data_IF_273379119802
#
_entry.id   IF_273379119802
#
_cell.length_a   1.000
_cell.length_b   1.000
_cell.length_c   1.000
_cell.angle_alpha   90.00
_cell.angle_beta   90.00
_cell.angle_gamma   90.00
#
_symmetry.space_group_name_H-M   'P 1'
#
loop_
_entity.id
_entity.type
_entity.pdbx_description
1 polymer ?
#
# COMPACT_ATOMS: atom_id res chain seq x y z
N UNK A 1 10.07 -60.99 29.97
CA UNK A 1 10.61 -59.31 30.85
C UNK A 1 10.49 -58.59 29.88
N UNK A 2 9.30 -58.46 28.94
CA UNK A 2 9.46 -57.52 27.77
C UNK A 2 8.20 -56.68 27.31
N UNK A 3 6.92 -57.39 27.77
CA UNK A 3 5.60 -56.82 27.78
C UNK A 3 5.38 -55.43 28.84
N UNK A 4 6.39 -54.91 29.91
CA UNK A 4 6.62 -53.91 30.70
C UNK A 4 6.83 -52.41 30.48
N UNK A 5 7.69 -52.73 28.60
CA UNK A 5 7.96 -51.34 28.25
C UNK A 5 7.20 -50.88 27.12
N UNK A 6 6.28 -51.55 26.28
CA UNK A 6 5.25 -51.15 25.65
C UNK A 6 4.46 -50.16 25.70
N UNK A 7 4.12 -50.36 27.38
CA UNK A 7 3.34 -48.93 27.68
C UNK A 7 3.44 -47.84 28.00
N UNK A 8 5.05 -47.54 27.87
CA UNK A 8 5.75 -46.62 27.76
C UNK A 8 6.33 -46.29 26.73
N UNK A 9 5.96 -46.69 25.52
CA UNK A 9 6.39 -46.19 23.95
C UNK A 9 5.61 -45.00 23.60
N UNK A 10 3.71 -44.88 23.93
CA UNK A 10 3.46 -43.64 23.59
C UNK A 10 3.69 -42.30 24.64
N UNK A 11 3.50 -42.44 25.60
CA UNK A 11 4.30 -42.01 26.83
C UNK A 11 5.48 -41.08 26.51
N UNK A 12 6.64 -41.68 25.72
CA UNK A 12 7.68 -41.42 25.70
C UNK A 12 7.87 -40.51 24.07
N UNK A 13 7.17 -41.37 23.43
CA UNK A 13 6.40 -40.47 21.87
C UNK A 13 6.13 -38.99 22.19
N UNK A 14 4.65 -38.92 22.89
CA UNK A 14 4.55 -37.83 23.54
C UNK A 14 5.33 -36.76 24.38
N UNK A 15 6.26 -37.01 25.09
CA UNK A 15 7.49 -36.39 25.70
C UNK A 15 8.11 -36.03 24.70
N UNK A 16 8.66 -36.92 23.64
CA UNK A 16 9.42 -36.51 22.38
C UNK A 16 8.57 -35.11 21.85
N UNK A 17 7.72 -35.07 21.39
CA UNK A 17 6.68 -34.47 20.54
C UNK A 17 6.75 -32.80 21.64
N UNK A 18 6.49 -33.06 22.69
CA UNK A 18 6.82 -31.53 23.59
C UNK A 18 8.11 -30.89 23.71
N UNK A 19 9.41 -32.27 23.71
CA UNK A 19 10.56 -31.78 23.73
C UNK A 19 10.97 -31.09 22.54
N UNK A 20 10.34 -31.76 21.35
CA UNK A 20 10.96 -31.22 19.58
C UNK A 20 9.92 -29.67 19.77
N UNK A 21 8.63 -29.34 20.10
CA UNK A 21 7.55 -28.72 20.14
C UNK A 21 8.38 -27.33 20.70
N UNK A 22 9.39 -27.75 22.17
CA UNK A 22 9.96 -26.61 23.57
C UNK A 22 11.41 -26.44 21.97
N UNK A 23 12.15 -27.44 21.78
CA UNK A 23 13.14 -27.26 20.48
C UNK A 23 13.00 -26.43 19.55
N UNK A 24 11.79 -26.46 19.23
CA UNK A 24 11.47 -25.55 17.62
C UNK A 24 10.99 -23.91 18.39
N UNK A 25 10.13 -23.86 18.88
CA UNK A 25 9.62 -22.76 19.84
C UNK A 25 10.88 -22.61 20.09
N UNK A 26 12.35 -22.68 20.95
CA UNK A 26 13.08 -21.79 21.27
C UNK A 26 14.02 -21.41 20.02
N UNK A 27 14.21 -22.19 19.16
CA UNK A 27 15.20 -21.55 17.23
C UNK A 27 14.16 -21.44 17.09
N UNK A 28 13.06 -20.77 16.99
CA UNK A 28 11.81 -19.70 16.66
C UNK A 28 12.01 -18.11 16.90
N UNK A 29 12.52 -18.47 18.27
CA UNK A 29 12.47 -17.27 19.26
C UNK A 29 13.97 -16.69 19.55
N UNK A 30 14.80 -17.51 18.79
CA UNK A 30 16.18 -16.77 18.44
C UNK A 30 16.03 -16.39 16.99
N UNK A 31 16.67 -15.16 17.55
CA UNK A 31 16.81 -13.97 15.94
C UNK A 31 17.90 -13.49 16.68
N UNK A 32 19.07 -12.94 15.10
CA UNK A 32 19.82 -12.45 15.02
C UNK A 32 19.78 -11.34 13.47
N UNK A 33 19.48 -10.35 13.98
CA UNK A 33 19.47 -9.03 12.77
C UNK A 33 21.19 -8.90 13.04
N UNK A 34 21.76 -8.17 11.37
CA UNK A 34 22.87 -7.08 11.13
C UNK A 34 22.91 -6.77 10.32
N UNK A 35 23.37 -5.63 9.83
CA UNK A 35 23.66 -5.19 8.25
C UNK A 35 24.70 -6.02 7.71
N UNK A 36 25.04 -6.77 6.62
CA UNK A 36 25.82 -7.50 6.22
C UNK A 36 27.50 -6.56 5.80
N UNK A 37 28.17 -7.14 6.56
CA UNK A 37 29.52 -6.94 5.58
C UNK A 37 30.34 -7.82 5.24
N UNK A 38 29.51 -9.16 4.95
CA UNK A 38 30.52 -10.29 4.44
C UNK A 38 29.51 -10.15 2.83
N UNK A 39 30.64 -10.07 2.33
CA UNK A 39 30.41 -10.27 0.69
C UNK A 39 29.88 -11.01 0.02
N UNK A 40 28.93 -11.03 -0.61
CA UNK A 40 28.07 -11.84 -1.78
C UNK A 40 26.73 -11.03 -1.99
N UNK A 41 27.21 -9.97 -3.51
CA UNK A 41 26.05 -8.68 -3.72
C UNK A 41 25.93 -7.58 -2.63
N UNK A 42 26.27 -6.31 -2.36
CA UNK A 42 26.05 -5.70 -1.37
C UNK A 42 27.31 -5.53 -0.55
N UNK A 43 28.27 -4.58 -1.20
CA UNK A 43 29.14 -3.64 0.01
C UNK A 43 28.46 -2.85 0.60
N UNK A 44 28.81 -2.89 1.65
CA UNK A 44 28.43 -1.50 2.27
C UNK A 44 29.38 -0.41 2.21
N UNK A 45 28.68 0.19 1.79
CA UNK A 45 29.38 1.60 0.76
C UNK A 45 29.01 2.44 2.08
N UNK A 46 30.33 3.46 2.23
CA UNK A 46 30.02 4.51 2.85
C UNK A 46 30.66 4.55 4.28
N UNK A 47 30.28 5.85 4.81
CA UNK A 47 30.56 6.15 6.14
C UNK A 47 29.31 5.91 6.96
N UNK A 48 29.14 4.58 8.25
CA UNK A 48 27.91 4.98 8.62
C UNK A 48 27.26 5.76 9.81
N UNK A 49 28.34 6.89 9.60
CA UNK A 49 27.94 8.00 10.41
C UNK A 49 26.96 8.97 9.94
N UNK A 50 26.40 8.78 8.70
CA UNK A 50 25.54 9.20 7.55
C UNK A 50 23.95 8.37 8.01
N UNK A 51 23.91 7.77 8.82
CA UNK A 51 22.42 7.18 8.98
C UNK A 51 22.60 6.98 10.53
N UNK A 52 23.45 7.42 11.63
CA UNK A 52 23.74 7.64 12.99
C UNK A 52 22.39 7.93 13.61
N UNK A 53 21.78 8.79 13.30
CA UNK A 53 20.32 9.80 13.29
C UNK A 53 19.20 9.27 12.83
N UNK A 54 19.37 8.57 12.09
CA UNK A 54 18.44 7.53 11.47
C UNK A 54 17.63 6.58 12.40
N UNK A 55 16.53 6.61 13.10
CA UNK A 55 15.48 5.70 13.90
C UNK A 55 14.34 5.00 12.97
N UNK A 56 14.27 3.84 12.91
CA UNK A 56 13.22 3.09 12.32
C UNK A 56 12.61 1.97 12.76
N UNK A 57 11.68 1.61 12.88
CA UNK A 57 11.31 0.29 13.54
C UNK A 57 10.46 -0.58 12.48
N UNK A 58 10.18 -2.06 12.50
CA UNK A 58 9.33 -2.92 11.83
C UNK A 58 9.04 -4.26 13.16
N UNK A 59 8.10 -5.17 12.26
CA UNK A 59 8.14 -6.07 12.64
C UNK A 59 8.74 -6.96 11.51
N UNK A 60 9.27 -8.55 12.24
CA UNK A 60 9.49 -9.71 11.57
C UNK A 60 7.99 -10.64 12.14
N UNK A 61 7.59 -11.03 11.59
CA UNK A 61 6.33 -12.19 12.50
C UNK A 61 5.91 -13.12 11.30
N UNK A 62 5.89 -14.25 11.71
CA UNK A 62 4.80 -15.22 10.62
C UNK A 62 3.93 -14.92 9.85
N UNK A 63 4.13 -15.19 8.97
CA UNK A 63 2.54 -15.07 8.22
C UNK A 63 2.47 -16.60 7.44
N UNK A 64 0.90 -16.76 7.58
CA UNK A 64 0.31 -17.68 7.07
C UNK A 64 0.00 -17.55 5.68
N UNK A 65 0.69 -18.00 4.08
CA UNK A 65 0.05 -17.47 3.13
C UNK A 65 -1.12 -17.43 2.88
N UNK A 66 -2.02 -16.17 2.97
CA UNK A 66 -3.36 -15.92 2.62
C UNK A 66 -3.47 -14.19 2.69
N UNK A 67 -3.45 -13.94 1.76
CA UNK A 67 -2.79 -12.43 2.13
C UNK A 67 -4.64 -11.47 2.14
N UNK A 68 -5.03 -12.10 2.73
CA UNK A 68 -6.43 -10.87 3.86
C UNK A 68 -6.20 -11.38 5.22
N UNK A 69 -5.84 -10.32 6.39
CA UNK A 69 -6.17 -10.08 7.53
C UNK A 69 -5.60 -11.48 8.46
N UNK A 70 -4.56 -11.87 8.73
CA UNK A 70 -4.06 -12.39 10.38
C UNK A 70 -3.34 -12.01 10.58
N UNK A 71 -3.42 -12.51 12.25
CA UNK A 71 -2.26 -12.28 13.18
C UNK A 71 -1.46 -13.15 13.17
N UNK A 72 -0.12 -12.25 13.08
CA UNK A 72 0.97 -13.12 12.74
C UNK A 72 0.98 -13.89 14.94
N UNK A 73 1.06 -14.96 14.92
CA UNK A 73 1.49 -16.02 16.46
C UNK A 73 2.45 -15.64 16.90
N UNK A 74 3.54 -15.15 15.97
CA UNK A 74 5.07 -14.73 16.84
C UNK A 74 5.62 -13.44 15.84
N UNK A 75 5.76 -12.42 16.69
CA UNK A 75 6.16 -11.18 16.33
C UNK A 75 7.48 -10.84 17.16
N UNK A 76 8.25 -10.30 16.29
CA UNK A 76 9.45 -9.52 16.90
C UNK A 76 9.33 -7.77 16.23
N UNK A 77 9.55 -7.38 17.44
CA UNK A 77 9.85 -5.60 17.20
C UNK A 77 11.34 -5.35 16.91
N UNK A 78 11.85 -4.91 15.72
CA UNK A 78 12.92 -4.46 15.67
C UNK A 78 12.97 -2.82 15.68
N UNK A 79 14.09 -2.52 17.06
CA UNK A 79 13.83 -1.16 17.00
C UNK A 79 15.50 -0.92 16.17
N UNK A 80 15.40 0.06 15.74
CA UNK A 80 17.00 0.20 14.80
C UNK A 80 17.50 1.85 14.97
N UNK A 81 18.67 2.56 15.55
CA UNK A 81 19.24 2.94 15.82
C UNK A 81 20.26 3.61 14.79
N UNK A 82 20.64 4.34 13.73
CA UNK A 82 21.75 3.62 12.35
C UNK A 82 21.85 2.16 12.85
N UNK A 83 23.41 1.40 12.71
CA UNK A 83 23.47 0.32 12.73
C UNK A 83 22.97 -0.34 13.90
N UNK A 84 22.90 -0.02 15.06
CA UNK A 84 22.44 -0.42 16.12
C UNK A 84 20.78 -1.22 16.26
N UNK A 85 20.57 -2.68 16.39
CA UNK A 85 19.10 -3.08 16.13
C UNK A 85 19.02 -3.47 18.18
N UNK A 86 17.81 -3.08 18.22
CA UNK A 86 17.18 -3.65 19.40
C UNK A 86 15.80 -4.80 19.09
N UNK A 87 15.99 -6.08 19.60
CA UNK A 87 14.81 -7.03 19.59
C UNK A 87 14.08 -7.10 20.54
N UNK A 88 12.78 -6.99 20.10
CA UNK A 88 11.53 -7.48 21.05
C UNK A 88 10.98 -8.56 20.78
N UNK A 89 10.44 -10.15 21.41
CA UNK A 89 9.37 -10.48 21.49
C UNK A 89 8.13 -9.25 21.44
N UNK A 90 7.12 -9.89 20.87
CA UNK A 90 5.78 -9.03 21.27
C UNK A 90 4.83 -10.65 21.10
N UNK A 91 4.67 -11.50 22.53
CA UNK A 91 3.62 -12.25 22.39
C UNK A 91 2.28 -12.05 22.45
N UNK A 92 2.14 -10.79 21.24
CA UNK A 92 0.87 -10.48 21.83
C UNK A 92 0.51 -10.73 20.33
N UNK A 93 1.13 -10.56 19.11
CA UNK A 93 1.63 -10.99 17.59
C UNK A 93 1.53 -9.74 17.02
N UNK A 94 1.96 -9.93 15.90
CA UNK A 94 1.67 -8.85 14.68
C UNK A 94 0.26 -8.43 14.29
N UNK A 95 -0.66 -7.56 13.95
CA UNK A 95 -1.56 -7.47 13.60
C UNK A 95 -1.26 -6.18 12.56
N UNK A 96 -1.78 -6.56 11.23
CA UNK A 96 -1.56 -6.06 10.23
C UNK A 96 -2.42 -4.15 10.09
N UNK A 97 -1.77 -3.94 9.58
CA UNK A 97 -1.85 -2.33 9.43
C UNK A 97 -3.53 -1.75 9.47
N UNK A 98 -4.75 -2.75 8.17
CA UNK A 98 -6.02 -2.47 8.19
C UNK A 98 -6.42 -2.84 10.10
N UNK A 99 -5.78 -3.48 10.93
CA UNK A 99 -6.06 -3.52 12.39
C UNK A 99 -4.90 -2.62 13.13
N UNK A 100 -4.19 -1.77 12.95
CA UNK A 100 -3.77 -0.42 13.18
C UNK A 100 -4.21 0.39 12.71
N UNK A 101 -5.11 0.61 12.94
CA UNK A 101 -5.61 1.92 12.44
C UNK A 101 -5.87 2.69 13.92
N UNK A 102 -4.71 4.29 13.52
CA UNK A 102 -4.03 4.79 15.00
C UNK A 102 -5.04 4.59 16.42
N UNK A 103 -4.25 4.41 17.24
CA UNK A 103 -4.34 4.53 18.53
C UNK A 103 -5.38 6.00 18.75
N UNK A 104 -6.57 6.16 19.46
CA UNK A 104 -7.16 7.11 19.76
C UNK A 104 -8.48 7.39 18.90
N UNK A 105 -9.05 7.04 17.61
CA UNK A 105 -10.06 7.64 16.72
C UNK A 105 -11.30 6.53 16.96
N UNK A 106 -12.28 6.52 17.30
CA UNK A 106 -13.51 6.03 18.05
C UNK A 106 -14.26 5.55 16.49
N UNK A 107 -13.88 6.47 15.32
CA UNK A 107 -14.65 6.23 14.03
C UNK A 107 -13.59 6.57 12.86
N UNK A 108 -13.86 5.71 11.72
CA UNK A 108 -12.97 5.59 10.68
C UNK A 108 -14.22 5.87 9.78
N UNK A 109 -13.72 6.17 8.72
CA UNK A 109 -14.48 6.57 7.24
C UNK A 109 -13.79 5.83 5.94
N UNK A 110 -14.30 5.36 5.00
CA UNK A 110 -13.72 5.16 4.09
C UNK A 110 -14.93 5.17 2.77
N UNK A 111 -13.96 5.78 1.90
CA UNK A 111 -14.50 6.50 1.04
C UNK A 111 -13.83 5.59 -0.92
N UNK A 112 -14.93 5.18 -1.55
CA UNK A 112 -14.83 3.98 -2.52
C UNK A 112 -16.33 4.55 -3.78
N UNK A 113 -15.50 4.96 -5.02
CA UNK A 113 -15.88 5.20 -6.01
C UNK A 113 -15.61 3.83 -7.15
N UNK A 114 -17.28 3.31 -7.17
CA UNK A 114 -17.24 2.07 -8.22
C UNK A 114 -18.09 2.23 -9.16
N UNK A 115 -17.85 2.02 -10.83
CA UNK A 115 -19.04 1.31 -11.63
C UNK A 115 -20.01 0.75 -11.01
N UNK A 116 -21.30 1.24 -11.58
CA UNK A 116 -22.50 0.62 -11.02
C UNK A 116 -23.11 -0.18 -12.43
N UNK A 117 -23.53 -1.93 -11.65
CA UNK A 117 -24.48 -2.33 -13.04
C UNK A 117 -25.37 -2.19 -13.06
N UNK A 118 -25.81 -1.83 -14.74
CA UNK A 118 -27.34 -1.60 -14.90
C UNK A 118 -27.97 -2.78 -15.99
N UNK A 119 -28.49 -3.61 -15.38
CA UNK A 119 -29.35 -5.01 -16.52
C UNK A 119 -29.65 -4.00 -17.37
N UNK A 120 -30.19 -2.99 -18.15
CA UNK A 120 -30.56 -2.72 -19.23
C UNK A 120 -29.65 -2.27 -20.16
N UNK A 121 -28.34 -1.71 -19.87
CA UNK A 121 -27.61 -1.62 -20.60
C UNK A 121 -26.12 -2.46 -20.37
N UNK A 122 -26.11 -3.34 -19.65
CA UNK A 122 -25.14 -4.69 -19.30
C UNK A 122 -25.91 -5.87 -19.30
N UNK A 123 -26.65 -6.12 -20.13
CA UNK A 123 -27.41 -7.18 -20.36
C UNK A 123 -26.37 -8.76 -20.61
N UNK A 124 -26.41 -9.60 -19.40
CA UNK A 124 -25.70 -11.07 -19.42
C UNK A 124 -26.35 -11.88 -20.39
N UNK A 125 -25.76 -11.80 -21.57
CA UNK A 125 -26.31 -12.92 -22.63
C UNK A 125 -25.30 -13.14 -23.11
N UNK A 126 -25.64 -14.50 -24.15
CA UNK A 126 -24.72 -15.25 -24.97
C UNK A 126 -23.95 -14.66 -26.09
N UNK A 127 -24.70 -13.60 -25.96
CA UNK A 127 -24.38 -12.44 -27.57
C UNK A 127 -23.18 -11.86 -26.98
N UNK A 128 -22.87 -11.36 -25.38
CA UNK A 128 -22.16 -10.66 -24.99
C UNK A 128 -21.22 -11.16 -24.36
N UNK A 129 -21.41 -12.46 -24.12
CA UNK A 129 -20.32 -13.48 -23.44
C UNK A 129 -18.75 -13.53 -24.03
N UNK A 130 -18.03 -13.19 -23.22
CA UNK A 130 -16.53 -13.32 -24.08
C UNK A 130 -16.29 -14.89 -22.99
N UNK A 131 -15.23 -15.47 -24.25
CA UNK A 131 -15.42 -17.07 -23.93
C UNK A 131 -13.43 -16.53 -23.36
N UNK A 132 -13.19 -15.82 -22.81
CA UNK A 132 -11.77 -16.22 -21.94
C UNK A 132 -12.18 -16.37 -20.35
N UNK A 133 -11.96 -17.64 -20.43
CA UNK A 133 -12.37 -17.96 -18.55
C UNK A 133 -10.87 -17.64 -17.87
N UNK A 134 -10.83 -16.33 -17.19
CA UNK A 134 -9.68 -16.47 -16.38
C UNK A 134 -10.00 -17.28 -14.94
N UNK A 135 -9.36 -17.83 -15.25
CA UNK A 135 -9.33 -19.46 -14.02
C UNK A 135 -8.83 -18.00 -12.60
N UNK A 136 -9.81 -17.79 -11.79
CA UNK A 136 -9.45 -17.12 -10.15
C UNK A 136 -10.02 -18.46 -9.19
N UNK A 137 -9.02 -19.28 -8.94
CA UNK A 137 -9.06 -19.91 -8.10
C UNK A 137 -9.85 -21.11 -8.73
N UNK A 138 -9.68 -21.50 -9.38
CA UNK A 138 -10.48 -23.16 -10.19
C UNK A 138 -11.95 -23.03 -10.53
N UNK A 139 -12.01 -21.67 -10.46
CA UNK A 139 -13.79 -21.30 -10.41
C UNK A 139 -13.88 -20.94 -11.97
N UNK A 140 -14.58 -21.04 -12.75
CA UNK A 140 -15.19 -20.54 -13.69
C UNK A 140 -15.87 -19.15 -13.91
N UNK A 141 -15.25 -17.78 -14.05
CA UNK A 141 -16.02 -16.90 -14.06
C UNK A 141 -16.10 -16.33 -15.41
N UNK A 142 -17.65 -16.33 -16.03
CA UNK A 142 -18.17 -15.87 -16.99
C UNK A 142 -17.83 -14.12 -16.93
N UNK A 143 -17.54 -13.73 -17.92
CA UNK A 143 -16.93 -12.15 -18.14
C UNK A 143 -18.14 -12.10 -19.77
N UNK A 144 -18.65 -10.89 -19.49
CA UNK A 144 -19.69 -10.27 -20.48
C UNK A 144 -18.67 -8.64 -21.10
N UNK A 145 -18.71 -8.60 -22.13
CA UNK A 145 -18.34 -7.46 -22.75
C UNK A 145 -20.06 -6.46 -23.10
N UNK A 146 -19.90 -5.28 -23.02
CA UNK A 146 -20.88 -4.17 -23.82
C UNK A 146 -20.38 -3.08 -24.17
N UNK A 147 -20.83 -2.14 -24.99
CA UNK A 147 -20.44 -0.83 -25.60
C UNK A 147 -21.83 -0.65 -25.18
N UNK A 148 -21.11 0.72 -24.14
CA UNK A 148 -22.23 1.68 -23.79
C UNK A 148 -22.31 2.97 -23.76
N UNK A 149 -23.27 4.13 -24.12
CA UNK A 149 -22.92 5.48 -24.18
C UNK A 149 -22.92 6.35 -22.88
N UNK A 150 -23.31 5.90 -21.64
CA UNK A 150 -23.28 6.27 -20.38
C UNK A 150 -23.21 5.05 -19.35
N UNK A 151 -21.94 5.40 -18.05
CA UNK A 151 -21.95 4.37 -17.54
C UNK A 151 -22.19 5.31 -15.69
N UNK A 152 -23.01 4.74 -15.35
CA UNK A 152 -23.11 4.97 -13.70
C UNK A 152 -22.51 4.93 -13.00
N UNK A 153 -21.79 5.51 -12.04
CA UNK A 153 -20.87 5.30 -10.88
C UNK A 153 -21.32 5.31 -9.36
N UNK A 154 -21.33 4.81 -8.43
CA UNK A 154 -21.64 5.01 -7.18
C UNK A 154 -20.28 5.39 -6.05
N UNK A 155 -20.46 6.82 -5.73
CA UNK A 155 -19.24 7.23 -4.26
C UNK A 155 -20.47 6.86 -3.11
N UNK A 156 -19.68 6.04 -2.83
CA UNK A 156 -19.87 5.22 -1.19
C UNK A 156 -19.10 5.21 -0.06
N UNK A 157 -19.50 5.79 1.10
CA UNK A 157 -18.77 6.43 2.13
C UNK A 157 -19.48 5.76 2.80
N UNK A 158 -18.53 4.70 3.69
CA UNK A 158 -18.91 3.53 5.01
C UNK A 158 -18.09 4.74 6.30
N UNK A 159 -19.12 4.44 7.20
CA UNK A 159 -18.61 4.69 8.35
C UNK A 159 -18.36 3.49 9.35
N UNK A 160 -17.36 3.34 9.87
CA UNK A 160 -17.12 2.22 10.80
C UNK A 160 -15.89 2.47 12.15
N UNK A 161 -16.16 1.60 13.19
CA UNK A 161 -15.33 1.30 14.47
C UNK A 161 -14.72 0.47 14.47
N UNK A 162 -13.69 0.57 15.74
CA UNK A 162 -13.08 -0.62 15.97
C UNK A 162 -13.63 -1.37 17.30
N UNK A 163 -14.07 -2.75 16.79
CA UNK A 163 -14.67 -3.69 18.31
C UNK A 163 -14.19 -5.04 18.34
N UNK A 164 -13.40 -5.32 19.10
CA UNK A 164 -12.83 -6.20 19.57
C UNK A 164 -11.73 -6.91 18.70
N UNK A 165 -10.74 -5.74 17.96
CA UNK A 165 -9.81 -5.73 16.64
C UNK A 165 -10.50 -6.43 15.45
N UNK A 166 -11.66 -6.05 15.54
CA UNK A 166 -12.53 -6.08 14.05
C UNK A 166 -13.24 -4.80 13.77
N UNK A 167 -13.05 -4.67 12.19
CA UNK A 167 -13.52 -3.36 11.68
C UNK A 167 -15.26 -3.36 11.47
N UNK A 168 -15.84 -2.81 12.37
CA UNK A 168 -17.30 -2.29 12.34
C UNK A 168 -18.19 -1.63 11.52
N UNK A 169 -19.07 -1.75 10.80
CA UNK A 169 -20.06 -0.89 10.45
C UNK A 169 -20.97 -0.11 11.17
N UNK A 170 -20.77 1.09 11.16
CA UNK A 170 -21.42 2.31 11.64
C UNK A 170 -22.85 2.13 10.69
N UNK A 171 -24.33 1.82 10.32
CA UNK A 171 -25.49 1.63 10.24
C UNK A 171 -25.36 1.75 8.28
N UNK A 172 -25.82 2.46 7.72
CA UNK A 172 -26.71 2.36 6.31
C UNK A 172 -25.09 3.23 6.07
N UNK A 173 -24.33 3.09 4.52
CA UNK A 173 -23.66 3.50 3.96
C UNK A 173 -24.36 4.88 3.05
N UNK A 174 -23.50 6.07 2.77
CA UNK A 174 -24.15 6.68 2.36
C UNK A 174 -23.20 7.06 0.62
N UNK A 175 -24.63 6.80 -0.33
CA UNK A 175 -24.07 6.62 -1.50
C UNK A 175 -24.63 8.00 -2.00
N UNK A 176 -23.62 8.20 -3.51
CA UNK A 176 -24.09 9.50 -4.38
C UNK A 176 -23.78 8.98 -5.94
N UNK A 177 -24.57 8.86 -6.67
CA UNK A 177 -24.95 8.69 -7.88
C UNK A 177 -24.12 9.81 -9.25
N UNK A 178 -23.34 9.44 -9.58
CA UNK A 178 -23.35 10.18 -10.97
C UNK A 178 -22.90 9.57 -12.45
N UNK A 179 -23.03 10.13 -13.21
CA UNK A 179 -22.90 9.36 -14.94
C UNK A 179 -21.73 10.32 -15.40
N UNK A 180 -20.93 9.26 -15.79
CA UNK A 180 -20.30 9.38 -16.83
C UNK A 180 -20.92 9.12 -18.56
N UNK A 181 -20.40 9.88 -19.32
CA UNK A 181 -21.47 9.79 -20.88
C UNK A 181 -20.28 10.15 -22.01
N UNK A 182 -19.90 9.44 -22.91
CA UNK A 182 -19.49 9.81 -24.40
C UNK A 182 -19.51 11.04 -24.91
N UNK A 183 -18.46 11.57 -25.36
CA UNK A 183 -18.57 12.94 -25.72
C UNK A 183 -18.89 13.05 -27.17
N UNK A 184 -19.45 13.66 -27.85
CA UNK A 184 -20.22 13.81 -29.38
C UNK A 184 -19.18 13.18 -30.14
N UNK A 185 -19.03 12.51 -30.95
CA UNK A 185 -18.26 11.73 -32.12
C UNK A 185 -16.91 11.29 -31.69
N UNK A 186 -17.04 10.55 -30.21
CA UNK A 186 -16.30 9.60 -29.81
C UNK A 186 -16.96 8.35 -29.26
N UNK A 187 -16.21 7.27 -29.48
CA UNK A 187 -16.49 5.62 -29.32
C UNK A 187 -17.08 5.70 -28.27
N UNK A 188 -18.52 4.61 -28.22
CA UNK A 188 -18.93 4.37 -26.85
C UNK A 188 -18.11 3.39 -25.64
N UNK A 189 -18.23 3.46 -24.53
CA UNK A 189 -17.59 2.87 -23.78
C UNK A 189 -17.37 1.70 -24.03
N UNK A 190 -16.65 0.92 -23.69
CA UNK A 190 -16.41 -1.03 -23.37
C UNK A 190 -16.69 -1.32 -21.91
N UNK A 191 -17.15 -1.69 -21.36
CA UNK A 191 -17.24 -2.20 -20.36
C UNK A 191 -17.27 -3.81 -20.07
N UNK A 192 -16.53 -4.61 -18.91
CA UNK A 192 -16.71 -5.68 -18.90
C UNK A 192 -16.85 -6.22 -17.27
N UNK A 193 -18.23 -6.89 -17.39
CA UNK A 193 -18.43 -7.12 -16.01
C UNK A 193 -19.02 -8.88 -15.88
N UNK A 194 -18.97 -8.98 -14.61
CA UNK A 194 -18.33 -10.20 -14.46
C UNK A 194 -19.27 -10.69 -12.66
N UNK A 195 -20.34 -11.64 -12.95
CA UNK A 195 -20.99 -12.17 -11.66
C UNK A 195 -19.64 -13.25 -10.79
N UNK A 196 -19.75 -12.81 -9.33
CA UNK A 196 -18.98 -13.58 -8.27
C UNK A 196 -19.64 -13.53 -7.37
N UNK A 197 -19.94 -15.13 -6.74
CA UNK A 197 -20.71 -15.30 -5.41
C UNK A 197 -19.48 -14.77 -4.19
N UNK A 198 -19.59 -13.63 -3.92
CA UNK A 198 -18.56 -13.67 -2.40
C UNK A 198 -19.70 -13.72 -0.87
N UNK A 199 -19.80 -14.60 -0.55
CA UNK A 199 -20.43 -15.77 0.58
C UNK A 199 -21.96 -15.78 -0.27
N UNK A 200 -22.64 -15.40 0.51
CA UNK A 200 -24.02 -15.79 0.21
C UNK A 200 -24.75 -14.79 -0.57
N UNK A 201 -23.45 -13.76 -1.06
CA UNK A 201 -24.41 -12.72 -1.97
C UNK A 201 -23.75 -12.45 -3.88
N UNK A 202 -25.06 -12.24 -4.18
CA UNK A 202 -24.37 -12.68 -5.56
C UNK A 202 -23.96 -11.08 -5.96
N UNK A 203 -22.59 -10.83 -6.71
CA UNK A 203 -22.03 -9.42 -6.54
C UNK A 203 -21.91 -9.36 -8.75
N UNK A 204 -21.85 -8.54 -9.21
CA UNK A 204 -21.62 -8.02 -10.00
C UNK A 204 -20.58 -6.85 -10.39
N UNK A 205 -19.27 -7.22 -10.79
CA UNK A 205 -18.42 -6.53 -11.12
C UNK A 205 -18.43 -6.10 -12.75
N UNK A 206 -18.02 -4.62 -12.45
CA UNK A 206 -18.02 -3.81 -13.83
C UNK A 206 -16.78 -2.99 -13.47
N UNK A 207 -15.99 -3.38 -15.25
CA UNK A 207 -14.62 -2.54 -15.03
C UNK A 207 -14.62 -2.20 -16.31
N UNK A 208 -14.95 -0.79 -16.83
CA UNK A 208 -14.61 0.25 -17.67
C UNK A 208 -13.38 -0.16 -18.45
N UNK A 209 -13.01 -0.07 -19.69
CA UNK A 209 -11.37 -0.28 -20.12
C UNK A 209 -11.65 1.19 -20.15
N UNK A 210 -10.36 1.45 -19.20
CA UNK A 210 -10.02 2.64 -19.30
C UNK A 210 -8.25 2.06 -20.57
N UNK A 211 -8.14 2.81 -21.38
CA UNK A 211 -6.70 2.32 -22.13
C UNK A 211 -5.06 2.47 -20.89
N UNK A 212 -4.76 1.74 -21.04
CA UNK A 212 -3.27 1.45 -20.27
C UNK A 212 -2.19 1.93 -20.97
N UNK A 213 -1.83 3.04 -20.11
CA UNK A 213 -0.96 4.28 -20.41
C UNK A 213 -1.39 5.64 -21.06
N UNK A 214 -0.72 6.39 -20.75
CA UNK A 214 -0.75 7.98 -21.33
C UNK A 214 -0.79 8.30 -22.43
N UNK A 215 -0.55 7.28 -23.65
CA UNK A 215 -0.66 7.90 -24.69
C UNK A 215 -2.33 7.80 -25.51
N UNK A 216 -3.06 6.96 -24.56
CA UNK A 216 -4.55 6.64 -25.00
C UNK A 216 -5.74 7.43 -24.11
N UNK A 217 -5.04 7.27 -22.82
CA UNK A 217 -6.03 8.10 -21.72
C UNK A 217 -4.92 8.77 -21.20
N UNK A 218 -5.07 10.03 -20.80
CA UNK A 218 -3.69 11.49 -19.81
C UNK A 218 -3.71 10.43 -18.86
N UNK A 219 -4.33 10.11 -17.54
CA UNK A 219 -4.04 9.39 -16.62
C UNK A 219 -3.97 7.88 -16.33
N UNK A 220 -3.88 7.11 -17.91
CA UNK A 220 -3.88 5.73 -17.93
C UNK A 220 -2.67 5.47 -17.19
N UNK A 221 -1.25 5.56 -16.81
CA UNK A 221 -0.26 5.16 -16.27
C UNK A 221 -0.56 5.36 -14.60
N UNK A 222 -1.00 6.16 -13.89
CA UNK A 222 -1.51 6.97 -12.79
C UNK A 222 -2.70 6.10 -12.44
N UNK A 223 -3.57 5.64 -13.41
CA UNK A 223 -4.52 4.63 -13.08
C UNK A 223 -4.22 3.59 -12.30
N UNK A 224 -3.42 2.78 -13.39
CA UNK A 224 -3.16 1.61 -13.05
C UNK A 224 -2.22 1.57 -11.65
N UNK A 225 -1.49 2.60 -10.77
CA UNK A 225 -1.16 2.52 -9.90
C UNK A 225 -2.26 3.26 -8.71
N UNK A 226 -3.41 3.74 -8.96
CA UNK A 226 -4.18 4.68 -8.31
C UNK A 226 -5.12 3.89 -7.78
N UNK A 227 -5.70 4.72 -6.54
CA UNK A 227 -6.04 3.72 -5.65
C UNK A 227 -7.88 3.98 -5.99
N UNK A 228 -8.18 2.66 -5.96
CA UNK A 228 -9.92 3.12 -6.24
C UNK A 228 -10.59 3.33 -5.20
N UNK A 229 -10.00 3.41 -4.30
CA UNK A 229 -10.52 4.25 -2.66
C UNK A 229 -9.79 5.84 -3.00
N UNK A 230 -10.74 6.90 -2.67
CA UNK A 230 -10.52 8.39 -2.49
C UNK A 230 -9.52 8.60 -1.38
N UNK A 231 -8.57 8.90 -1.09
CA UNK A 231 -8.02 9.04 -0.24
C UNK A 231 -8.60 10.19 0.75
N UNK A 232 -8.13 9.89 1.93
CA UNK A 232 -9.30 10.08 3.42
C UNK A 232 -7.72 11.01 4.55
N UNK A 233 -7.92 12.21 4.34
CA UNK A 233 -6.95 12.92 4.98
C UNK A 233 -7.61 13.15 6.38
N UNK A 234 -7.10 13.08 7.42
CA UNK A 234 -7.00 13.62 8.83
C UNK A 234 -6.45 15.19 8.96
N UNK A 235 -6.98 16.54 9.67
CA UNK A 235 -6.61 17.45 10.37
C UNK A 235 -7.37 17.69 11.33
N UNK A 236 -6.49 17.23 12.40
CA UNK A 236 -7.09 17.28 13.71
C UNK A 236 -8.66 16.07 13.60
N UNK A 237 -9.43 17.10 14.39
CA UNK A 237 -10.84 16.09 13.84
C UNK A 237 -11.37 15.74 12.58
N UNK A 238 -11.39 16.88 12.11
CA UNK A 238 -12.47 17.02 10.81
C UNK A 238 -11.60 15.84 9.96
N UNK A 239 -12.37 15.48 9.16
CA UNK A 239 -11.89 14.06 7.98
C UNK A 239 -12.25 15.02 5.99
N UNK A 240 -11.60 14.45 5.40
CA UNK A 240 -11.49 15.53 4.02
C UNK A 240 -11.22 14.05 3.40
N UNK A 241 -11.76 14.29 2.23
CA UNK A 241 -11.41 12.78 0.98
C UNK A 241 -11.12 14.37 -0.14
N UNK A 242 -10.40 13.57 -1.69
CA UNK A 242 -10.57 14.14 -2.71
C UNK A 242 -10.88 13.29 -3.46
N UNK A 243 -11.92 13.09 -4.46
CA UNK A 243 -12.44 13.03 -5.62
C UNK A 243 -12.11 13.57 -6.70
N UNK A 244 -10.78 12.59 -7.82
CA UNK A 244 -10.21 13.01 -8.87
C UNK A 244 -10.42 12.16 -9.75
N UNK A 245 -10.01 12.31 -11.06
CA UNK A 245 -9.73 11.51 -12.31
C UNK A 245 -9.19 10.44 -11.57
N UNK A 246 -8.36 9.73 -11.05
CA UNK A 246 -7.96 8.62 -10.63
C UNK A 246 -8.61 7.68 -9.82
N UNK A 247 -9.67 8.07 -9.29
CA UNK A 247 -11.06 7.38 -8.87
C UNK A 247 -11.86 6.63 -10.23
N UNK A 248 -11.54 6.93 -11.63
CA UNK A 248 -12.70 6.70 -12.50
C UNK A 248 -12.19 5.88 -13.55
N UNK A 249 -12.34 4.58 -13.45
CA UNK A 249 -11.49 3.36 -14.45
C UNK A 249 -11.98 3.96 -16.22
N UNK A 250 -12.56 5.55 -16.58
CA UNK A 250 -12.54 6.08 -18.06
C UNK A 250 -11.47 6.82 -18.31
N UNK A 251 -11.20 6.99 -19.96
CA UNK A 251 -10.59 8.13 -20.61
C UNK A 251 -11.98 9.38 -20.50
N UNK A 252 -10.62 10.03 -19.77
CA UNK A 252 -11.53 11.35 -19.73
C UNK A 252 -11.03 12.09 -21.23
N UNK A 253 -10.16 12.15 -22.03
CA UNK A 253 -10.08 12.41 -23.19
C UNK A 253 -11.41 11.91 -24.21
N UNK A 254 -12.21 11.14 -23.64
CA UNK A 254 -13.64 10.36 -24.43
C UNK A 254 -14.71 10.71 -23.60
N UNK A 255 -15.12 10.55 -22.72
CA UNK A 255 -16.09 11.01 -21.63
C UNK A 255 -15.81 12.23 -21.07
N UNK A 256 -17.46 12.94 -20.68
CA UNK A 256 -17.48 13.77 -19.86
C UNK A 256 -18.67 13.28 -18.86
N UNK A 257 -18.60 14.07 -17.61
CA UNK A 257 -19.68 13.86 -16.89
C UNK A 257 -20.95 14.82 -17.06
N UNK A 258 -21.79 14.46 -16.84
CA UNK A 258 -23.20 14.73 -16.83
C UNK A 258 -23.13 16.04 -15.73
N UNK A 259 -22.88 15.75 -14.55
CA UNK A 259 -22.44 16.65 -13.35
C UNK A 259 -21.59 16.28 -12.79
N UNK A 260 -20.19 16.95 -12.64
CA UNK A 260 -18.53 16.57 -12.09
C UNK A 260 -19.10 16.62 -11.19
N UNK A 261 -18.75 15.26 -10.26
CA UNK A 261 -18.44 15.25 -8.70
C UNK A 261 -17.19 15.58 -8.44
N UNK A 262 -16.26 15.81 -8.81
CA UNK A 262 -14.76 16.15 -8.43
C UNK A 262 -14.14 17.26 -7.93
N UNK A 263 -13.73 17.29 -7.28
CA UNK A 263 -12.91 18.18 -6.15
C UNK A 263 -12.52 17.46 -4.65
N UNK A 264 -12.28 19.00 -3.43
CA UNK A 264 -12.00 18.41 -2.57
C UNK A 264 -13.27 18.80 -1.43
N UNK A 265 -13.68 17.42 -0.44
CA UNK A 265 -14.58 17.18 0.06
C UNK A 265 -14.46 17.35 1.57
N UNK A 266 -15.06 17.46 2.42
CA UNK A 266 -14.94 17.72 4.04
C UNK A 266 -16.10 16.14 4.47
N UNK A 267 -15.99 15.36 4.88
CA UNK A 267 -16.27 14.14 5.64
C UNK A 267 -17.28 14.58 6.84
N UNK A 268 -18.20 14.62 6.86
CA UNK A 268 -19.20 15.55 8.25
C UNK A 268 -19.21 14.02 8.92
N UNK A 269 -19.25 13.82 10.53
CA UNK A 269 -19.14 12.68 11.56
C UNK A 269 -20.80 11.84 10.88
N UNK A 270 -21.71 12.41 9.73
CA UNK A 270 -22.29 11.49 9.88
C UNK A 270 -22.17 10.77 8.62
N UNK A 271 -21.18 10.99 7.83
CA UNK A 271 -20.38 9.92 6.85
C UNK A 271 -21.08 10.94 5.39
N UNK A 272 -22.08 12.34 5.31
CA UNK A 272 -22.33 13.34 4.59
C UNK A 272 -21.04 13.91 3.82
N UNK A 273 -20.81 13.85 2.28
CA UNK A 273 -19.84 14.64 2.00
C UNK A 273 -20.31 16.18 1.65
N UNK A 274 -19.35 17.52 1.80
CA UNK A 274 -19.49 18.70 1.69
C UNK A 274 -18.95 19.37 0.73
N UNK A 275 -19.05 19.40 -0.31
CA UNK A 275 -18.07 19.77 -1.23
C UNK A 275 -17.61 21.03 -0.82
N UNK A 276 -16.08 21.23 -1.05
CA UNK A 276 -15.21 22.56 -0.33
C UNK A 276 -14.65 23.45 -1.78
N UNK A 277 -13.99 22.51 -2.22
CA UNK A 277 -13.20 22.74 -3.82
C UNK A 277 -13.92 22.17 -4.90
N UNK A 278 -14.87 22.59 -5.51
CA UNK A 278 -15.31 22.53 -6.74
C UNK A 278 -14.59 22.02 -7.98
N UNK A 279 -14.22 21.51 -8.61
CA UNK A 279 -13.09 20.97 -9.86
C UNK A 279 -13.93 20.57 -11.01
N UNK A 280 -13.25 20.86 -12.24
CA UNK A 280 -13.75 20.66 -13.84
C UNK A 280 -12.97 19.68 -14.04
N UNK A 281 -12.96 18.38 -13.97
CA UNK A 281 -11.85 17.15 -14.61
C UNK A 281 -11.49 17.70 -16.00
N UNK A 282 -11.90 18.33 -16.47
CA UNK A 282 -11.80 18.80 -18.48
C UNK A 282 -10.67 19.72 -18.40
N UNK A 283 -10.40 20.31 -17.26
CA UNK A 283 -9.43 21.85 -16.41
C UNK A 283 -8.46 21.26 -16.20
N UNK A 284 -8.87 20.71 -14.88
CA UNK A 284 -8.01 20.68 -13.53
C UNK A 284 -8.72 19.55 -12.78
N UNK A 285 -7.66 18.53 -12.39
CA UNK A 285 -8.22 17.29 -11.54
C UNK A 285 -6.78 17.29 -10.51
N UNK A 286 -7.80 16.88 -8.74
CA UNK A 286 -6.87 16.55 -8.07
C UNK A 286 -6.41 15.03 -8.44
N UNK A 287 -5.19 14.76 -8.22
CA UNK A 287 -4.78 13.92 -8.06
C UNK A 287 -4.38 12.81 -6.57
N UNK A 288 -3.75 13.08 -5.84
CA UNK A 288 -3.34 13.45 -4.61
C UNK A 288 -3.66 14.29 -2.94
N UNK A 289 -3.83 13.89 -2.26
CA UNK A 289 -4.26 15.11 -1.68
C UNK A 289 -3.68 14.53 0.49
N UNK A 290 -2.78 15.25 0.90
CA UNK A 290 -2.46 15.18 2.46
C UNK A 290 -2.71 15.98 3.27
N UNK A 291 -2.53 15.63 4.30
CA UNK A 291 -2.82 16.55 5.67
C UNK A 291 -0.96 17.16 5.94
N UNK A 292 -0.36 18.61 5.87
CA UNK A 292 0.65 19.12 6.56
C UNK A 292 0.71 20.34 6.58
N UNK A 293 1.17 20.38 8.33
CA UNK A 293 1.08 21.73 9.02
C UNK A 293 -0.64 22.41 9.15
N UNK A 294 -1.46 21.87 9.36
CA UNK A 294 -2.84 22.15 9.66
C UNK A 294 -3.29 22.65 8.29
N UNK A 295 -2.20 22.26 6.99
CA UNK A 295 -3.20 22.82 5.40
C UNK A 295 -3.71 21.25 4.74
N UNK A 296 -4.39 21.30 3.88
CA UNK A 296 -4.63 20.01 2.50
C UNK A 296 -3.46 20.74 1.80
N UNK A 297 -2.40 19.58 1.29
CA UNK A 297 -1.33 19.55 0.06
C UNK A 297 -2.26 18.78 -0.79
N UNK A 298 -2.13 19.25 -1.90
CA UNK A 298 -2.35 18.50 -3.28
C UNK A 298 -1.52 18.63 -4.49
N UNK A 299 -1.44 17.52 -5.10
CA UNK A 299 -0.94 17.91 -6.59
C UNK A 299 -2.60 17.63 -7.55
N UNK A 300 -2.70 18.94 -8.20
CA UNK A 300 -3.43 19.09 -8.84
C UNK A 300 -2.69 18.95 -10.62
N UNK A 301 -3.19 18.13 -11.18
CA UNK A 301 -3.51 18.23 -12.90
C UNK A 301 -4.21 19.56 -13.16
N UNK A 302 -3.44 20.52 -14.07
CA UNK A 302 -4.05 21.42 -14.87
C UNK A 302 -3.26 21.58 -16.14
N UNK A 303 -4.23 21.53 -17.58
CA UNK A 303 -3.69 21.77 -18.68
C UNK A 303 -2.28 20.88 -19.10
N UNK A 304 -2.38 20.07 -18.72
CA UNK A 304 -1.21 18.92 -19.15
C UNK A 304 -0.11 19.67 -17.74
N UNK A 305 -0.16 20.48 -16.73
CA UNK A 305 1.15 20.63 -16.26
C UNK A 305 0.34 19.79 -14.61
N UNK A 306 1.61 19.68 -13.80
CA UNK A 306 1.23 19.67 -12.55
C UNK A 306 1.67 20.52 -11.10
N UNK A 307 0.65 20.79 -10.70
CA UNK A 307 0.86 22.14 -9.53
C UNK A 307 0.76 21.65 -8.12
N UNK A 308 1.83 21.91 -7.23
CA UNK A 308 1.42 21.74 -5.73
C UNK A 308 0.42 22.72 -5.05
N UNK A 309 -0.63 22.22 -4.41
CA UNK A 309 -1.44 23.65 -4.04
C UNK A 309 -1.76 23.44 -2.59
N UNK A 310 -2.01 24.44 -1.62
CA UNK A 310 -2.42 24.21 -0.14
C UNK A 310 -3.60 24.88 0.14
N UNK A 311 -4.62 23.80 0.24
CA UNK A 311 -5.50 24.68 1.75
C UNK A 311 -6.06 24.71 2.49
N UNK A 312 -6.74 25.79 3.03
CA UNK A 312 -8.12 25.61 4.78
C UNK A 312 -8.49 24.83 4.53
N UNK A 313 -8.73 24.13 5.51
CA UNK A 313 -9.64 23.48 6.19
C UNK A 313 -11.11 23.99 5.87
N UNK A 314 -11.07 25.50 5.16
CA UNK A 314 -12.41 25.79 4.40
C UNK A 314 -12.29 25.47 2.88
N UNK A 315 -11.63 25.03 2.20
CA UNK A 315 -11.33 24.72 0.85
C UNK A 315 -10.51 26.24 0.21
N UNK A 316 -10.26 27.35 1.46
CA UNK A 316 -9.55 28.39 0.32
C UNK A 316 -7.99 27.81 0.14
N UNK A 317 -7.84 27.75 -1.27
CA UNK A 317 -6.54 28.16 -1.95
C UNK A 317 -5.43 29.05 -0.99
N UNK A 318 -4.28 28.47 -0.77
CA UNK A 318 -3.59 29.61 0.22
C UNK A 318 -2.20 29.78 -0.74
N UNK A 319 -1.93 28.32 -1.02
CA UNK A 319 -0.37 28.49 -2.21
C UNK A 319 -0.70 27.60 -3.23
N UNK A 320 0.27 28.15 -4.09
CA UNK A 320 -0.02 27.12 -5.58
C UNK A 320 1.37 27.45 -6.23
N UNK A 321 2.39 26.14 -6.48
CA UNK A 321 3.56 26.21 -7.29
C UNK A 321 2.98 25.28 -8.62
N UNK A 322 3.88 25.88 -9.51
CA UNK A 322 4.03 24.50 -10.31
C UNK A 322 5.33 23.62 -10.62
N UNK A 323 5.03 22.10 -10.23
CA UNK A 323 6.34 20.89 -10.11
C UNK A 323 7.31 21.38 -11.75
N UNK A 324 8.17 21.01 -11.60
CA UNK A 324 9.13 20.69 -12.74
C UNK A 324 9.22 19.64 -13.55
N UNK A 325 7.90 18.85 -13.47
CA UNK A 325 7.49 17.68 -14.26
C UNK A 325 6.13 17.90 -15.09
N UNK A 326 6.15 17.07 -15.94
CA UNK A 326 4.90 16.99 -16.42
C UNK A 326 4.39 15.97 -16.58
N UNK A 327 3.25 15.78 -16.49
CA UNK A 327 2.39 14.48 -16.52
C UNK A 327 2.44 13.37 -17.66
N UNK A 328 2.22 13.98 -18.68
CA UNK A 328 2.97 13.18 -19.78
C UNK A 328 4.47 12.29 -19.31
N UNK A 329 5.39 12.69 -19.33
CA UNK A 329 6.27 11.97 -18.17
C UNK A 329 6.02 11.31 -17.46
N UNK A 330 5.46 11.45 -16.55
CA UNK A 330 4.99 10.68 -15.52
C UNK A 330 4.36 9.30 -15.33
N UNK A 331 5.14 8.24 -14.72
CA UNK A 331 4.39 7.04 -14.39
C UNK A 331 3.75 6.49 -13.19
N UNK A 332 4.63 7.02 -12.36
CA UNK A 332 3.98 7.08 -10.88
C UNK A 332 4.52 8.46 -10.25
N UNK A 333 3.58 8.55 -8.96
CA UNK A 333 3.79 9.93 -8.09
C UNK A 333 3.59 9.21 -6.74
N UNK A 334 4.41 10.26 -5.68
CA UNK A 334 3.73 9.42 -4.34
C UNK A 334 3.97 11.48 -3.62
N UNK A 335 3.03 11.21 -2.66
CA UNK A 335 2.96 12.88 -1.81
C UNK A 335 3.28 12.03 -0.05
N UNK A 336 4.40 12.28 0.20
CA UNK A 336 4.53 12.16 1.42
C UNK A 336 5.21 13.12 2.46
N UNK A 337 4.06 13.95 3.11
CA UNK A 337 4.27 14.67 4.31
C UNK A 337 4.99 14.19 5.50
N UNK A 338 5.96 14.88 5.94
CA UNK A 338 7.14 15.17 7.01
C UNK A 338 6.42 16.13 7.95
N UNK A 339 7.59 16.20 8.99
CA UNK A 339 6.65 17.38 9.98
C UNK A 339 7.14 18.52 9.42
N UNK A 340 8.23 18.64 8.96
CA UNK A 340 8.85 20.09 8.56
C UNK A 340 8.74 20.55 7.21
N UNK A 341 8.77 19.47 5.96
CA UNK A 341 8.22 19.62 4.97
C UNK A 341 7.60 18.29 4.59
N UNK A 342 7.89 18.74 2.71
CA UNK A 342 6.44 17.52 2.19
C UNK A 342 7.41 17.08 1.00
N UNK A 343 7.59 15.80 0.49
CA UNK A 343 8.51 14.53 -0.34
C UNK A 343 7.48 14.29 -1.51
N UNK A 344 7.81 15.11 -2.43
CA UNK A 344 6.98 14.58 -4.12
C UNK A 344 7.77 13.46 -4.63
N UNK A 345 7.80 12.31 -4.80
CA UNK A 345 8.40 11.87 -5.41
C UNK A 345 7.73 11.42 -6.79
N UNK A 346 8.37 11.63 -7.84
CA UNK A 346 7.68 10.97 -9.32
C UNK A 346 8.78 9.89 -10.14
N UNK A 347 8.27 8.73 -10.21
CA UNK A 347 8.81 7.98 -11.21
C UNK A 347 8.03 8.24 -12.96
N UNK A 348 9.46 8.54 -13.78
CA UNK A 348 9.28 8.36 -14.72
C UNK A 348 8.72 7.81 -16.04
N UNK A 349 8.04 8.08 -16.92
CA UNK A 349 7.25 6.90 -18.12
C UNK A 349 8.74 5.65 -18.45
N UNK A 350 9.61 6.01 -19.09
CA UNK A 350 10.21 5.48 -19.59
C UNK A 350 11.88 5.32 -19.11
N UNK A 351 11.63 5.35 -17.88
CA UNK A 351 13.39 5.39 -16.86
C UNK A 351 12.85 4.89 -15.43
N UNK A 352 12.42 3.57 -15.14
CA UNK A 352 11.75 3.15 -13.87
C UNK A 352 12.84 3.00 -12.87
N UNK A 353 14.15 3.20 -13.39
CA UNK A 353 15.49 3.23 -12.40
C UNK A 353 15.70 4.62 -12.20
N UNK A 354 15.35 5.43 -12.64
CA UNK A 354 15.75 7.09 -11.79
C UNK A 354 14.20 7.46 -11.41
N UNK A 355 14.10 7.91 -10.41
CA UNK A 355 13.22 8.55 -9.70
C UNK A 355 13.18 9.90 -8.63
N UNK A 356 12.80 11.03 -9.19
CA UNK A 356 13.24 12.36 -8.65
C UNK A 356 12.08 12.34 -7.60
N UNK A 357 13.00 12.87 -6.43
CA UNK A 357 12.23 13.56 -5.36
C UNK A 357 12.54 14.81 -5.30
N UNK A 358 11.04 15.75 -5.28
CA UNK A 358 11.14 17.01 -5.02
C UNK A 358 10.99 17.37 -3.15
N UNK A 359 11.73 18.33 -3.01
CA UNK A 359 11.44 18.72 -1.38
C UNK A 359 10.94 20.13 -0.99
N UNK A 360 9.95 20.14 -0.70
CA UNK A 360 9.45 21.57 -0.28
C UNK A 360 8.99 21.30 1.18
N UNK A 361 9.43 22.75 1.49
CA UNK A 361 9.04 23.38 2.92
C UNK A 361 7.81 24.74 2.90
N UNK A 362 7.65 25.02 4.35
CA UNK A 362 7.14 25.81 4.59
C UNK A 362 8.05 27.34 4.83
N UNK A 363 7.95 28.48 4.01
CA UNK A 363 8.55 29.58 4.69
C UNK A 363 8.15 30.91 4.47
N UNK A 364 7.16 31.45 5.36
CA UNK A 364 6.82 32.69 5.68
C UNK A 364 5.13 32.05 4.82
N UNK A 365 4.73 31.35 5.10
CA UNK A 365 3.69 30.38 4.52
C UNK A 365 3.35 30.33 3.15
N UNK A 366 4.07 30.26 2.45
CA UNK A 366 4.91 29.95 1.30
C UNK A 366 5.52 28.28 0.74
N UNK A 367 5.30 27.62 0.13
CA UNK A 367 5.57 26.17 -0.22
C UNK A 367 7.07 26.70 -1.26
N UNK A 368 7.92 26.28 -0.45
CA UNK A 368 9.51 26.54 -1.30
C UNK A 368 10.15 25.29 -1.69
N UNK A 369 10.49 24.87 -2.63
CA UNK A 369 11.24 23.63 -2.98
C UNK A 369 12.57 24.23 -2.22
N UNK A 370 13.08 23.71 -0.97
CA UNK A 370 14.42 23.30 -0.47
C UNK A 370 15.28 22.34 -0.90
N UNK A 371 15.03 21.97 -1.63
CA UNK A 371 15.99 20.32 -2.49
C UNK A 371 15.62 19.45 -3.53
N UNK A 372 16.03 19.21 -3.82
CA UNK A 372 16.03 17.83 -5.44
C UNK A 372 17.06 16.96 -4.77
N UNK A 373 16.33 15.24 -5.08
CA UNK A 373 17.05 14.57 -4.51
C UNK A 373 17.03 13.41 -5.98
N UNK A 374 17.97 13.09 -7.36
CA UNK A 374 17.91 11.92 -7.61
C UNK A 374 18.12 10.78 -6.69
N UNK A 375 17.23 9.72 -7.26
CA UNK A 375 17.02 8.48 -6.36
C UNK A 375 17.58 7.36 -7.28
N UNK A 376 18.98 7.59 -7.70
CA UNK A 376 19.63 6.75 -9.23
C UNK A 376 19.89 5.18 -7.95
N UNK A 377 19.43 4.46 -8.98
CA UNK A 377 20.05 2.91 -8.75
C UNK A 377 19.66 2.43 -7.07
N UNK A 378 18.53 2.80 -6.79
CA UNK A 378 17.82 1.69 -5.51
C UNK A 378 16.50 1.59 -6.12
N UNK A 379 16.37 0.46 -6.14
CA UNK A 379 15.59 -0.44 -6.52
C UNK A 379 13.92 0.13 -5.35
N UNK A 380 13.72 1.05 -5.30
CA UNK A 380 12.10 1.37 -4.77
C UNK A 380 11.16 0.22 -5.61
N UNK A 381 11.17 -0.36 -5.67
CA UNK A 381 10.02 -1.40 -6.23
C UNK A 381 8.62 -0.72 -6.22
N UNK A 382 8.15 -0.01 -4.84
CA UNK A 382 6.47 0.29 -4.88
C UNK A 382 6.97 1.61 -4.26
N UNK A 383 6.68 2.59 -5.55
CA UNK A 383 5.89 4.18 -5.14
C UNK A 383 4.85 3.76 -4.90
N UNK A 384 3.81 3.14 -5.21
CA UNK A 384 2.08 2.73 -5.10
C UNK A 384 2.07 3.04 -3.26
N UNK A 385 0.78 3.73 -2.77
CA UNK A 385 0.59 4.53 -1.76
C UNK A 385 0.41 3.49 -0.93
N UNK A 386 0.28 3.67 0.41
CA UNK A 386 -0.13 2.11 1.50
C UNK A 386 0.64 1.33 2.29
N UNK A 387 1.19 1.40 0.90
CA UNK A 387 2.25 -0.10 1.84
C UNK A 387 3.26 -0.02 2.09
N UNK A 388 3.40 0.41 3.13
CA UNK A 388 5.09 0.69 3.72
C UNK A 388 6.32 -0.25 3.66
N UNK A 389 6.46 -0.46 2.29
CA UNK A 389 7.92 -0.91 2.01
C UNK A 389 8.81 -0.47 1.65
N UNK A 390 8.60 1.20 1.59
CA UNK A 390 9.69 2.28 1.14
C UNK A 390 9.34 3.81 2.33
N UNK A 391 10.40 3.67 3.24
CA UNK A 391 10.50 5.09 3.91
C UNK A 391 11.21 5.57 3.03
N UNK A 392 11.06 6.99 3.43
CA UNK A 392 11.75 7.83 2.95
C UNK A 392 11.53 9.01 3.68
N UNK A 393 12.91 9.52 4.21
CA UNK A 393 12.85 10.57 5.51
C UNK A 393 14.18 11.46 5.20
N UNK A 394 13.87 12.83 5.03
CA UNK A 394 14.73 14.07 4.85
C UNK A 394 15.28 15.08 5.72
N UNK A 395 16.20 14.90 6.63
CA UNK A 395 16.82 15.78 7.26
C UNK A 395 17.27 17.12 6.72
N UNK A 396 16.35 18.35 7.10
CA UNK A 396 16.73 19.41 6.42
C UNK A 396 18.06 19.96 6.81
N UNK A 397 17.95 20.03 8.38
CA UNK A 397 19.41 20.31 8.79
C UNK A 397 20.96 19.81 8.30
N UNK A 398 21.01 18.90 7.65
CA UNK A 398 21.95 18.15 7.13
C UNK A 398 21.84 17.99 5.06
N UNK A 399 20.58 18.15 5.01
CA UNK A 399 20.56 17.98 3.46
C UNK A 399 20.87 16.30 3.14
N UNK A 400 20.40 15.44 4.24
CA UNK A 400 20.42 13.65 3.92
C UNK A 400 19.06 13.47 3.91
N UNK A 401 18.92 12.74 3.04
CA UNK A 401 17.57 11.69 2.80
C UNK A 401 18.06 9.98 3.22
N UNK A 402 17.96 10.02 3.92
CA UNK A 402 17.42 8.37 4.64
C UNK A 402 16.30 7.75 3.65
N UNK A 403 16.99 6.51 3.65
CA UNK A 403 16.04 5.62 2.41
C UNK A 403 16.06 4.36 3.04
N UNK A 404 14.69 3.85 3.57
CA UNK A 404 14.80 2.30 3.67
C UNK A 404 13.64 1.74 3.00
N UNK A 405 14.25 0.32 2.25
CA UNK A 405 13.01 0.03 1.57
C UNK A 405 13.38 -1.98 1.75
N UNK A 406 11.86 -2.17 2.09
CA UNK A 406 11.46 -4.00 1.67
C UNK A 406 11.20 -4.57 0.88
N UNK A 407 12.27 -4.90 -0.27
CA UNK A 407 12.03 -5.87 -0.98
C UNK A 407 11.50 -7.13 -0.60
N UNK A 408 9.77 -7.37 -0.92
CA UNK A 408 8.88 -8.25 -0.76
C UNK A 408 9.42 -9.10 0.25
N UNK A 409 9.91 -8.47 1.37
CA UNK A 409 10.57 -9.12 2.67
C UNK A 409 11.96 -10.46 2.33
N UNK A 410 12.22 -10.18 1.52
CA UNK A 410 13.47 -10.58 1.20
C UNK A 410 14.54 -10.30 1.60
N UNK A 411 14.43 -8.79 1.64
CA UNK A 411 15.95 -7.88 1.89
C UNK A 411 15.17 -6.69 2.82
N UNK A 412 15.90 -6.40 3.34
CA UNK A 412 15.83 -4.39 3.85
C UNK A 412 16.87 -3.75 3.36
N UNK A 413 16.86 -2.87 2.66
CA UNK A 413 18.19 -1.78 2.27
C UNK A 413 17.83 -0.61 2.74
N UNK A 414 18.97 -0.39 3.52
CA UNK A 414 19.68 1.11 4.46
C UNK A 414 20.23 1.86 3.33
N UNK A 415 19.97 2.57 3.21
CA UNK A 415 20.57 4.15 2.40
C UNK A 415 20.71 5.57 2.96
N UNK A 416 21.57 6.19 2.57
CA UNK A 416 21.59 8.18 3.08
C UNK A 416 22.46 8.20 1.84
N UNK A 417 21.32 9.83 1.32
CA UNK A 417 22.21 10.52 0.01
C UNK A 417 21.92 11.37 0.50
N UNK A 418 23.04 12.52 -0.34
CA UNK A 418 22.96 13.74 -0.67
C UNK A 418 22.03 14.20 -1.92
N UNK A 419 21.78 15.13 -2.43
CA UNK A 419 21.63 15.81 -4.29
C UNK A 419 22.70 15.33 -4.92
N UNK A 420 24.36 15.02 -4.37
CA UNK A 420 25.44 14.96 -5.06
C UNK A 420 25.89 13.55 -5.29
N UNK A 421 25.76 12.56 -3.87
CA UNK A 421 26.43 11.28 -4.04
C UNK A 421 25.56 10.64 -2.71
N UNK A 422 25.64 9.42 -2.75
CA UNK A 422 25.31 8.00 -1.90
C UNK A 422 26.64 8.68 -0.88
N UNK A 423 25.99 8.31 0.12
CA UNK A 423 26.79 8.42 1.43
C UNK A 423 27.10 7.37 2.45
N UNK A 424 26.08 6.74 2.61
CA UNK A 424 25.85 5.15 2.45
C UNK A 424 24.69 3.99 1.94
N UNK A 425 24.85 3.17 2.01
CA UNK A 425 23.97 1.70 1.75
C UNK A 425 25.08 0.90 2.23
N UNK A 426 23.65 -0.30 2.73
CA UNK A 426 24.10 -1.80 3.22
C UNK A 426 22.56 -2.83 3.39
N UNK A 427 22.89 -3.31 3.21
CA UNK A 427 21.74 -4.53 3.28
C UNK A 427 21.64 -5.21 4.71
N UNK A 428 20.24 -5.00 5.31
CA UNK A 428 19.88 -5.96 6.37
C UNK A 428 20.16 -7.06 5.91
N UNK A 429 20.30 -8.00 6.77
CA UNK A 429 20.41 -9.59 6.74
C UNK A 429 20.11 -9.96 8.25
N UNK A 430 18.95 -11.08 8.50
CA UNK A 430 18.84 -11.70 9.46
C UNK A 430 18.04 -13.35 8.84
N UNK A 431 18.04 -13.62 10.27
CA UNK A 431 17.59 -15.25 10.20
C UNK A 431 16.02 -15.41 9.47
N UNK A 432 15.39 -14.49 8.99
CA UNK A 432 13.79 -14.35 8.63
C UNK A 432 14.11 -14.53 6.81
N UNK A 433 15.12 -14.41 6.32
CA UNK A 433 15.52 -14.82 4.65
C UNK A 433 15.63 -16.33 4.11
N UNK A 434 15.97 -17.00 5.56
CA UNK A 434 16.48 -18.86 5.47
C UNK A 434 16.27 -19.22 6.14
N UNK A 435 14.43 -19.71 6.28
CA UNK A 435 14.00 -20.57 6.62
C UNK A 435 14.39 -22.21 6.71
N UNK A 436 15.17 -22.51 5.46
CA UNK A 436 15.87 -23.04 5.00
C UNK A 436 16.82 -24.17 6.23
N UNK A 437 17.40 -23.45 7.30
CA UNK A 437 18.10 -23.37 8.22
C UNK A 437 17.42 -24.10 9.49
N UNK A 438 16.14 -24.37 9.22
CA UNK A 438 14.89 -25.02 10.44
C UNK A 438 14.85 -26.15 9.67
N UNK A 439 15.46 -26.64 8.70
CA UNK A 439 15.21 -28.05 7.86
C UNK A 439 16.67 -28.99 9.25
N UNK A 440 16.12 -29.62 9.71
CA UNK A 440 16.50 -30.72 10.07
C UNK A 440 18.00 -31.30 9.59
N UNK A 441 18.74 -31.33 10.47
CA UNK A 441 20.08 -31.88 9.78
C UNK A 441 20.10 -33.14 8.85
N UNK A 442 19.94 -33.25 7.90
CA UNK A 442 19.95 -34.60 7.13
C UNK A 442 18.24 -35.05 6.79
N UNK A 443 17.17 -34.48 6.30
CA UNK A 443 16.02 -34.96 6.07
C UNK A 443 16.08 -35.37 4.33
N UNK A 444 17.13 -35.29 3.91
CA UNK A 444 17.58 -36.08 2.60
C UNK A 444 16.97 -37.34 2.31
N UNK A 445 15.57 -38.00 2.08
CA UNK A 445 14.67 -38.66 1.61
C UNK A 445 13.45 -39.20 2.37
N UNK A 446 12.75 -38.33 2.58
CA UNK A 446 10.95 -38.16 2.58
C UNK A 446 10.17 -38.43 1.43
N UNK A 447 10.63 -39.42 0.46
CA UNK A 447 9.99 -39.74 -0.62
C UNK A 447 8.56 -40.39 -0.24
N UNK A 448 8.66 -41.16 0.83
CA UNK A 448 7.35 -42.60 0.30
C UNK A 448 6.97 -42.15 2.21
N UNK A 449 6.56 -40.66 2.61
CA UNK A 449 5.82 -40.71 4.38
C UNK A 449 4.43 -40.55 4.46
N UNK A 450 3.92 -41.33 5.75
CA UNK A 450 2.79 -41.37 5.69
C UNK A 450 2.49 -40.17 6.33
N UNK A 451 1.16 -39.79 6.76
CA UNK A 451 0.29 -38.64 7.02
C UNK A 451 0.67 -37.95 8.17
N UNK A 452 1.46 -38.68 8.87
CA UNK A 452 2.22 -38.00 10.20
C UNK A 452 3.51 -37.11 9.89
N UNK A 453 4.24 -38.00 8.62
CA UNK A 453 5.07 -37.36 8.51
C UNK A 453 4.99 -36.15 7.26
N UNK A 454 3.89 -35.86 6.75
CA UNK A 454 3.36 -34.47 5.56
C UNK A 454 2.95 -33.52 7.19
N UNK A 455 2.11 -34.01 8.21
CA UNK A 455 1.86 -32.89 9.22
C UNK A 455 2.84 -32.39 9.45
N UNK A 456 4.26 -33.27 10.13
CA UNK A 456 5.22 -32.89 11.04
C UNK A 456 6.27 -31.54 9.13
N UNK A 457 6.32 -32.36 8.44
CA UNK A 457 6.81 -31.47 7.28
C UNK A 457 5.67 -30.03 7.05
N UNK A 458 4.37 -30.11 6.72
CA UNK A 458 3.78 -28.74 7.13
C UNK A 458 3.90 -28.13 8.27
N UNK A 459 3.88 -28.91 9.30
CA UNK A 459 3.92 -27.51 10.92
C UNK A 459 5.25 -27.25 10.75
N UNK A 460 6.26 -27.63 10.42
CA UNK A 460 7.55 -27.23 10.40
C UNK A 460 8.20 -26.29 9.37
N UNK A 461 7.55 -26.39 7.88
CA UNK A 461 8.38 -25.84 7.18
C UNK A 461 7.67 -24.99 6.30
N UNK A 462 6.05 -24.96 6.81
CA UNK A 462 5.32 -23.70 6.44
C UNK A 462 4.72 -22.42 6.95
N UNK A 463 5.68 -22.13 7.97
CA UNK A 463 5.66 -20.16 8.17
C UNK A 463 6.81 -19.60 7.47
N UNK A 464 6.40 -18.62 6.71
CA UNK A 464 7.54 -17.81 6.05
C UNK A 464 7.23 -17.27 7.17
N UNK A 465 8.53 -16.25 7.22
CA UNK A 465 8.67 -14.84 7.93
C UNK A 465 8.48 -14.12 7.02
N UNK A 466 7.80 -12.49 7.76
CA UNK A 466 8.37 -11.49 6.73
C UNK A 466 8.13 -10.17 7.13
N UNK A 467 8.97 -9.39 6.96
CA UNK A 467 9.13 -8.04 7.05
C UNK A 467 7.93 -7.30 7.17
N UNK A 468 7.25 -6.56 8.28
CA UNK A 468 5.74 -5.88 8.38
C UNK A 468 5.96 -4.63 9.12
N UNK A 469 5.37 -3.59 8.25
CA UNK A 469 4.90 -2.65 9.30
C UNK A 469 6.46 -1.59 9.62
N UNK A 470 7.17 -1.16 8.25
CA UNK A 470 7.99 -0.42 8.47
C UNK A 470 7.69 1.35 8.39
N UNK A 471 8.58 1.76 9.67
CA UNK A 471 7.98 3.21 9.97
C UNK A 471 9.48 3.49 10.60
N UNK A 472 8.92 5.07 10.26
CA UNK A 472 10.31 5.97 11.02
C UNK A 472 10.05 5.78 12.69
N UNK A 473 10.88 6.38 13.25
CA UNK A 473 10.21 6.30 14.98
C UNK A 473 10.85 8.07 15.43
N UNK A 474 10.03 8.39 15.43
CA UNK A 474 10.23 10.44 15.65
C UNK A 474 9.89 10.41 17.52
N UNK A 475 11.13 11.67 17.61
CA UNK A 475 10.82 12.33 18.80
C UNK A 475 10.00 11.82 19.53
N UNK A 476 9.86 10.92 20.21
CA UNK A 476 8.14 10.90 21.71
C UNK A 476 7.63 9.51 21.31
N UNK A 477 8.27 8.56 20.46
CA UNK A 477 7.70 7.60 20.13
C UNK A 477 8.05 6.10 21.11
N UNK A 478 8.37 6.75 22.14
CA UNK A 478 9.31 5.43 23.28
C UNK A 478 8.19 5.63 24.72
#
# INVERSE_FOLDING_TARGET
MMKKYMGYLPIGLLCLIVLFSQLIYTRRNDFHVELSTIAQEGERIGDPDAIKDLAYSFYIADTNLGGYSGEGSNAWRIDAQGESFKISYDPKGYKQHQMMVGDDAEIFFSVSVSPKYDEKTMPMSEENKQSDADFYNDATIHSYENKIERLSYELVVGRHHVEGGALISDGEDNIQLFTVKTKNGKRDLTVTYHEESAGNQERVYVYPQASVGNADDKYGNLKNYGFLNAPIVKLGKESFTAIGALQFGVNFNEVEFEKDPTGIYRIEESGKLTQLVPMDVNRETVLYMEAFQGKLIAVVEKNGYLYGRAYSSKGVLLDEFQFSFDLQNTNRMMLLPEKEHVLFVQEPVYDGNNRDLLIYGMEQEQFKQIDHMPLNGLNITDISGNYANTLLHYKKDTGILHIVVNDDGKALYVAAQTNKKLLYRSTLLGDYTDDSKLVLPDATQITTGNAYENIMSYVLNTQKRTLQNLRLVQDGDV
#
